data_IF_918336473681
#
_entry.id   IF_918336473681
#
_cell.length_a   1.000
_cell.length_b   1.000
_cell.length_c   1.000
_cell.angle_alpha   90.00
_cell.angle_beta   90.00
_cell.angle_gamma   90.00
#
_symmetry.space_group_name_H-M   'P 1'
#
loop_
_entity.id
_entity.type
_entity.pdbx_description
1 polymer ?
#
# COMPACT_ATOMS: atom_id res chain seq x y z
N UNK A 1 27.06 -13.30 10.97
CA UNK A 1 26.84 -14.12 11.86
C UNK A 1 26.70 -15.58 10.75
N UNK A 2 26.90 -16.76 10.23
CA UNK A 2 26.80 -18.08 9.53
C UNK A 2 25.87 -18.96 10.40
N UNK A 3 24.95 -18.90 10.04
CA UNK A 3 23.44 -19.80 10.80
C UNK A 3 23.16 -20.83 9.58
N UNK A 4 23.22 -21.90 10.25
CA UNK A 4 22.04 -23.42 9.37
C UNK A 4 21.21 -23.48 9.80
N UNK A 5 20.20 -23.47 8.76
CA UNK A 5 18.87 -23.44 9.01
C UNK A 5 18.39 -24.83 7.84
N UNK A 6 18.12 -25.79 8.70
CA UNK A 6 17.86 -27.24 8.07
C UNK A 6 18.88 -27.67 7.25
N UNK A 7 19.90 -27.19 7.06
CA UNK A 7 21.13 -27.77 6.19
C UNK A 7 20.92 -26.64 4.84
N UNK A 8 20.68 -24.99 5.07
CA UNK A 8 21.06 -24.22 4.30
C UNK A 8 22.03 -23.17 4.64
N UNK A 9 23.51 -22.70 5.09
CA UNK A 9 23.90 -21.57 5.66
C UNK A 9 23.58 -20.31 4.86
N UNK A 10 23.01 -19.48 6.02
CA UNK A 10 22.72 -18.37 5.93
C UNK A 10 23.50 -17.87 6.44
N UNK A 11 23.96 -16.44 5.55
CA UNK A 11 24.66 -15.23 6.29
C UNK A 11 23.95 -14.04 6.54
N UNK A 12 23.34 -13.99 7.86
CA UNK A 12 23.74 -13.20 8.82
C UNK A 12 23.80 -11.97 8.89
N UNK A 13 23.31 -10.47 8.52
CA UNK A 13 24.47 -9.40 8.46
C UNK A 13 25.00 -8.59 9.99
N UNK A 14 24.36 -9.70 11.42
CA UNK A 14 24.14 -9.27 12.38
C UNK A 14 24.83 -10.26 13.48
N UNK A 15 25.62 -9.71 14.61
CA UNK A 15 26.56 -10.43 15.57
C UNK A 15 25.59 -11.40 16.22
N UNK A 16 23.95 -11.22 16.23
CA UNK A 16 22.81 -11.63 17.06
C UNK A 16 21.96 -12.00 16.52
N UNK A 17 21.12 -12.96 16.59
CA UNK A 17 20.36 -13.31 16.35
C UNK A 17 18.94 -13.68 17.30
N UNK A 18 17.81 -13.08 16.97
CA UNK A 18 16.89 -13.63 17.81
C UNK A 18 16.07 -14.90 17.78
N UNK A 19 15.27 -15.33 18.97
CA UNK A 19 14.92 -17.10 19.15
C UNK A 19 13.86 -17.10 17.66
N UNK A 20 13.54 -15.89 18.09
CA UNK A 20 12.14 -15.78 17.06
C UNK A 20 12.76 -15.74 15.24
N UNK A 21 13.52 -14.64 15.27
CA UNK A 21 14.05 -14.95 13.95
C UNK A 21 14.37 -16.38 13.47
N UNK A 22 15.25 -17.26 14.55
CA UNK A 22 15.61 -18.36 13.49
C UNK A 22 14.11 -18.76 13.26
N UNK A 23 13.16 -18.91 14.12
CA UNK A 23 11.84 -19.60 14.18
C UNK A 23 11.21 -18.98 12.64
N UNK A 24 11.28 -18.03 12.51
CA UNK A 24 10.77 -17.59 11.72
C UNK A 24 11.15 -17.44 10.02
N UNK A 25 12.58 -17.94 10.04
CA UNK A 25 13.23 -18.57 9.25
C UNK A 25 13.30 -19.89 8.97
N UNK A 26 13.20 -20.78 10.08
CA UNK A 26 12.57 -22.57 9.91
C UNK A 26 11.06 -22.35 8.94
N UNK A 27 10.24 -21.61 9.84
CA UNK A 27 9.18 -22.10 9.29
C UNK A 27 8.76 -20.82 7.83
N UNK A 28 9.28 -19.81 7.39
CA UNK A 28 9.58 -19.37 6.08
C UNK A 28 10.48 -20.71 5.65
N UNK A 29 11.04 -21.18 5.73
CA UNK A 29 11.82 -22.43 4.27
C UNK A 29 11.15 -23.74 4.29
N UNK A 30 10.65 -24.20 5.36
CA UNK A 30 9.03 -24.77 5.59
C UNK A 30 8.13 -24.71 3.89
N UNK A 31 7.68 -23.31 3.99
CA UNK A 31 6.93 -23.13 3.15
C UNK A 31 7.96 -22.69 1.44
N UNK A 32 8.88 -22.52 1.62
CA UNK A 32 9.55 -22.39 0.03
C UNK A 32 9.71 -23.97 -0.27
N UNK A 33 10.15 -24.44 0.60
CA UNK A 33 10.69 -26.38 0.61
C UNK A 33 9.30 -26.66 -0.15
N UNK A 34 7.92 -26.54 0.78
CA UNK A 34 6.73 -27.25 0.02
C UNK A 34 6.11 -26.43 -1.11
N UNK A 35 6.50 -25.53 -1.81
CA UNK A 35 6.13 -24.76 -3.10
C UNK A 35 4.50 -24.52 -3.01
N UNK A 36 4.60 -23.78 -1.41
CA UNK A 36 3.28 -23.14 -1.27
C UNK A 36 3.60 -22.06 -0.60
N UNK A 37 1.95 -21.49 -0.65
CA UNK A 37 1.37 -20.14 0.56
C UNK A 37 1.93 -20.24 1.32
N UNK A 38 1.80 -19.12 2.03
CA UNK A 38 2.23 -19.08 3.83
C UNK A 38 2.10 -17.56 4.42
N UNK A 39 1.15 -17.58 5.49
CA UNK A 39 0.81 -16.62 6.50
C UNK A 39 2.01 -16.66 7.51
N UNK A 40 2.65 -15.71 7.71
CA UNK A 40 3.74 -15.64 8.76
C UNK A 40 3.33 -14.52 9.84
N UNK A 41 2.73 -14.53 11.11
CA UNK A 41 2.92 -13.56 12.11
C UNK A 41 4.22 -13.05 12.51
N UNK A 42 4.79 -12.32 12.06
CA UNK A 42 6.31 -11.54 12.69
C UNK A 42 5.99 -10.17 13.88
N UNK A 43 6.30 -9.94 15.11
CA UNK A 43 5.69 -8.86 15.45
C UNK A 43 6.91 -7.88 15.06
N UNK A 44 6.25 -6.82 15.27
CA UNK A 44 7.16 -5.13 14.86
C UNK A 44 8.33 -5.03 15.93
N UNK A 45 9.70 -4.74 15.21
CA UNK A 45 10.77 -4.20 15.62
C UNK A 45 11.57 -5.86 15.58
N UNK A 46 11.32 -6.60 15.51
CA UNK A 46 12.17 -8.20 15.42
C UNK A 46 12.87 -8.52 14.47
N UNK A 47 13.32 -7.62 13.41
CA UNK A 47 13.83 -7.92 11.99
C UNK A 47 13.27 -8.77 11.35
N UNK A 48 12.19 -8.75 10.75
CA UNK A 48 11.62 -9.46 10.17
C UNK A 48 11.67 -9.50 8.74
N UNK A 49 12.13 -8.48 7.85
CA UNK A 49 12.59 -7.80 6.65
C UNK A 49 14.47 -8.37 6.61
N UNK A 50 15.33 -8.12 7.34
CA UNK A 50 16.37 -8.90 7.24
C UNK A 50 16.58 -10.28 7.70
N UNK A 51 15.16 -11.06 8.33
CA UNK A 51 15.66 -12.46 8.59
C UNK A 51 15.01 -12.46 6.86
N UNK A 52 13.91 -11.78 6.33
CA UNK A 52 13.18 -12.57 5.52
C UNK A 52 14.36 -12.73 4.20
N UNK A 53 14.80 -11.47 3.97
CA UNK A 53 16.20 -11.37 2.74
C UNK A 53 17.30 -12.24 2.86
N UNK A 54 18.15 -12.51 3.99
CA UNK A 54 18.92 -13.25 4.59
C UNK A 54 18.78 -14.79 3.96
N UNK A 55 17.27 -15.09 4.55
CA UNK A 55 17.08 -16.44 4.42
C UNK A 55 16.97 -16.53 2.31
N UNK A 56 16.03 -15.61 2.05
CA UNK A 56 15.92 -15.56 0.73
C UNK A 56 17.33 -15.57 0.02
N UNK A 57 17.74 -14.99 -0.33
CA UNK A 57 19.19 -14.75 -0.77
C UNK A 57 20.05 -16.62 -0.41
N UNK A 58 19.93 -16.80 0.43
CA UNK A 58 20.67 -18.00 1.08
C UNK A 58 20.01 -19.07 0.01
N UNK A 59 18.58 -19.16 -0.14
CA UNK A 59 17.69 -19.88 -0.49
C UNK A 59 18.18 -20.04 -1.97
N UNK A 60 18.43 -18.93 -2.65
CA UNK A 60 18.28 -18.57 -3.99
C UNK A 60 19.42 -19.29 -5.16
N UNK A 61 21.18 -19.08 -3.77
CA UNK A 61 22.33 -19.43 -3.93
C UNK A 61 22.06 -20.67 -3.62
N UNK A 62 21.48 -21.83 -2.80
CA UNK A 62 21.57 -22.95 -2.72
C UNK A 62 20.72 -23.97 -3.53
N UNK A 63 19.51 -23.37 -4.05
CA UNK A 63 18.86 -23.65 -5.05
C UNK A 63 18.32 -22.99 -6.56
N UNK A 64 19.63 -22.48 -7.39
CA UNK A 64 19.23 -21.69 -8.26
C UNK A 64 18.20 -22.31 -8.87
N UNK A 65 17.63 -23.43 -9.11
CA UNK A 65 16.66 -23.84 -10.37
C UNK A 65 15.19 -23.81 -9.24
N UNK A 66 14.95 -23.39 -7.83
CA UNK A 66 13.54 -23.77 -7.18
C UNK A 66 13.01 -22.16 -7.58
N UNK A 67 13.94 -21.35 -7.10
CA UNK A 67 13.62 -19.79 -6.83
C UNK A 67 14.80 -18.47 -8.00
N UNK A 68 14.06 -18.34 -9.17
CA UNK A 68 15.13 -17.61 -9.65
C UNK A 68 14.72 -15.82 -9.53
N UNK A 69 13.64 -15.96 -9.18
CA UNK A 69 12.78 -14.06 -8.69
C UNK A 69 12.42 -13.81 -7.41
N UNK A 70 13.16 -12.83 -7.07
CA UNK A 70 12.46 -12.20 -5.47
C UNK A 70 11.92 -11.25 -6.05
N UNK A 71 10.17 -11.32 -5.37
CA UNK A 71 9.31 -10.09 -5.71
C UNK A 71 8.87 -9.39 -4.16
N UNK A 72 9.45 -8.09 -3.93
CA UNK A 72 9.06 -7.75 -2.28
C UNK A 72 8.05 -6.64 -2.55
N UNK A 73 6.61 -6.90 -1.99
CA UNK A 73 5.62 -5.64 -2.36
C UNK A 73 5.35 -4.96 -0.87
N UNK A 74 5.79 -3.68 -0.41
CA UNK A 74 5.84 -3.17 0.58
C UNK A 74 4.14 -2.06 0.47
N UNK A 75 3.99 -1.37 1.25
CA UNK A 75 3.09 -0.78 1.51
C UNK A 75 3.19 1.14 1.21
N UNK A 76 4.29 1.75 1.31
CA UNK A 76 4.51 2.74 1.65
C UNK A 76 6.22 3.40 1.13
N UNK A 77 6.63 3.92 0.51
CA UNK A 77 7.83 3.84 -0.28
C UNK A 77 8.83 4.07 1.01
N UNK A 78 9.16 4.66 1.81
CA UNK A 78 10.03 4.94 2.96
C UNK A 78 9.82 3.24 3.71
N UNK A 79 9.02 2.36 3.44
CA UNK A 79 9.34 0.81 3.77
C UNK A 79 10.65 0.12 3.08
N UNK A 80 10.12 0.70 1.57
CA UNK A 80 11.11 0.00 0.41
C UNK A 80 12.30 1.10 0.46
N UNK A 81 11.96 1.80 1.06
CA UNK A 81 13.65 2.69 0.96
C UNK A 81 14.67 1.91 2.17
N UNK A 82 13.79 1.53 3.33
CA UNK A 82 14.51 0.84 4.10
C UNK A 82 14.92 -0.76 3.87
N UNK A 83 13.75 -1.20 3.08
CA UNK A 83 14.18 -2.57 2.62
C UNK A 83 15.20 -3.03 1.87
N UNK A 84 15.52 -1.93 0.84
CA UNK A 84 16.91 -1.32 -0.13
C UNK A 84 18.09 -1.04 0.97
N UNK A 85 18.36 -0.61 1.52
CA UNK A 85 19.09 -0.20 3.27
C UNK A 85 19.55 -1.52 3.85
N UNK A 86 18.32 -2.01 3.92
CA UNK A 86 18.59 -3.48 4.39
C UNK A 86 19.81 -4.45 3.66
N UNK A 87 18.82 -4.91 2.05
CA UNK A 87 19.52 -5.33 1.37
C UNK A 87 20.97 -5.28 0.60
N UNK A 88 21.38 -3.67 0.49
CA UNK A 88 22.93 -3.13 0.60
C UNK A 88 23.59 -3.83 1.74
N UNK A 89 23.39 -3.30 2.97
CA UNK A 89 24.08 -3.96 3.84
C UNK A 89 24.18 -5.56 3.79
N UNK A 90 23.05 -6.12 3.45
CA UNK A 90 23.26 -7.97 3.33
C UNK A 90 24.25 -7.90 2.18
N UNK A 91 24.25 -7.15 1.23
CA UNK A 91 24.98 -7.43 -0.04
C UNK A 91 26.64 -7.16 0.36
N UNK A 92 27.23 -6.45 1.50
CA UNK A 92 28.12 -5.82 1.70
C UNK A 92 28.60 -6.79 2.48
N UNK A 93 28.03 -7.46 3.42
CA UNK A 93 28.37 -8.34 4.15
C UNK A 93 28.44 -9.85 3.67
N UNK A 94 27.84 -10.09 2.32
CA UNK A 94 28.33 -11.18 1.75
C UNK A 94 29.41 -10.93 0.74
N UNK A 95 30.26 -9.54 0.56
CA UNK A 95 31.17 -9.36 -0.03
C UNK A 95 32.38 -9.60 0.52
N UNK A 96 32.32 -9.30 2.23
CA UNK A 96 33.29 -9.42 3.17
C UNK A 96 33.21 -10.90 3.36
N UNK A 97 32.21 -11.73 3.48
CA UNK A 97 32.36 -13.00 4.05
C UNK A 97 32.96 -14.16 3.00
N UNK A 98 32.41 -13.44 1.63
CA UNK A 98 32.65 -14.79 0.94
C UNK A 98 33.73 -14.24 -0.74
N UNK A 99 34.16 -13.12 0.01
CA UNK A 99 35.93 -12.33 -1.36
C UNK A 99 35.28 -12.32 -2.10
N UNK A 100 33.63 -12.49 -2.95
CA UNK A 100 33.14 -12.26 -3.75
C UNK A 100 32.45 -11.40 -4.73
N UNK A 101 31.98 -10.89 -5.85
CA UNK A 101 31.42 -9.26 -6.12
C UNK A 101 29.53 -9.53 -4.87
N UNK A 102 29.97 -9.45 -4.03
CA UNK A 102 28.95 -10.04 -3.33
C UNK A 102 27.55 -11.29 -3.52
N UNK A 103 26.15 -10.49 -3.28
CA UNK A 103 25.19 -11.58 -3.54
C UNK A 103 24.75 -11.73 -4.79
N UNK A 104 25.64 -11.42 -5.43
CA UNK A 104 25.62 -11.37 -7.42
C UNK A 104 23.91 -11.23 -7.23
N UNK A 105 23.06 -10.47 -7.13
CA UNK A 105 22.04 -10.19 -7.05
C UNK A 105 21.60 -8.48 -7.77
N UNK A 106 20.35 -8.35 -9.12
CA UNK A 106 20.14 -7.11 -9.01
C UNK A 106 19.52 -6.68 -8.68
N UNK A 107 18.85 -6.18 -7.61
CA UNK A 107 18.08 -5.31 -6.83
C UNK A 107 17.31 -4.01 -7.55
N UNK A 108 16.30 -3.89 -8.11
CA UNK A 108 15.02 -3.02 -8.70
C UNK A 108 14.45 -2.49 -7.99
N UNK A 109 14.08 -1.46 -7.58
CA UNK A 109 13.04 -0.93 -6.98
C UNK A 109 11.81 0.23 -7.64
N UNK A 110 10.65 -0.71 -7.51
CA UNK A 110 9.65 0.18 -8.45
C UNK A 110 8.82 1.09 -6.98
N UNK A 111 8.31 2.23 -8.11
CA UNK A 111 7.81 3.33 -7.27
C UNK A 111 6.67 3.75 -8.71
N UNK A 112 6.15 4.79 -8.34
CA UNK A 112 4.92 5.67 -8.99
C UNK A 112 5.97 6.48 -9.77
N UNK A 113 5.19 6.63 -10.93
CA UNK A 113 5.77 7.92 -11.77
C UNK A 113 6.15 9.28 -11.25
N UNK A 114 5.23 9.54 -10.25
CA UNK A 114 6.05 10.85 -9.55
C UNK A 114 7.54 10.57 -8.51
N UNK A 115 7.69 9.69 -8.17
CA UNK A 115 9.23 9.29 -7.91
C UNK A 115 10.00 9.21 -8.62
N UNK A 116 9.83 7.98 -9.87
CA UNK A 116 10.78 7.83 -11.10
C UNK A 116 10.86 8.83 -11.90
N UNK A 117 9.84 9.75 -12.07
CA UNK A 117 10.02 10.64 -13.47
C UNK A 117 11.53 11.77 -13.18
N UNK A 118 12.45 11.54 -14.86
CA UNK A 118 13.19 11.98 -14.86
C UNK A 118 12.89 13.74 -15.45
N UNK A 119 11.91 13.99 -16.11
CA UNK A 119 11.60 14.68 -16.97
C UNK A 119 10.71 15.75 -16.10
N UNK A 120 11.61 17.40 -16.26
CA UNK A 120 11.56 18.44 -15.04
C UNK A 120 10.03 19.21 -14.87
N UNK A 121 9.57 18.74 -16.25
CA UNK A 121 8.11 19.80 -16.86
C UNK A 121 7.41 18.71 -16.16
N UNK A 122 7.37 18.06 -16.01
CA UNK A 122 6.28 16.66 -15.88
C UNK A 122 6.42 16.47 -14.23
N UNK A 123 7.87 16.31 -13.89
CA UNK A 123 7.54 16.25 -12.47
C UNK A 123 7.07 17.47 -11.53
N UNK A 124 7.22 18.33 -12.44
CA UNK A 124 6.97 20.11 -11.44
C UNK A 124 5.22 20.35 -11.31
N UNK A 125 4.50 19.14 -12.30
CA UNK A 125 2.85 18.92 -11.95
C UNK A 125 2.36 18.60 -11.19
N UNK A 126 3.19 18.27 -9.78
CA UNK A 126 3.48 18.25 -8.73
C UNK A 126 1.88 16.70 -8.18
N UNK A 127 0.80 16.98 -8.23
CA UNK A 127 0.00 15.86 -8.11
C UNK A 127 0.13 14.58 -9.17
N UNK A 128 -0.34 13.15 -8.43
CA UNK A 128 0.34 11.91 -9.06
C UNK A 128 -0.55 11.66 -10.69
N UNK A 129 -1.98 12.17 -10.67
CA UNK A 129 -2.76 12.14 -11.60
C UNK A 129 -2.34 13.10 -12.60
N UNK A 130 -1.90 14.17 -12.36
CA UNK A 130 -1.37 14.99 -13.23
C UNK A 130 0.16 14.80 -13.58
N UNK A 131 0.72 14.50 -13.44
CA UNK A 131 2.13 13.57 -13.89
C UNK A 131 1.91 12.73 -14.21
N UNK A 132 0.82 11.92 -13.96
CA UNK A 132 0.69 10.55 -14.94
C UNK A 132 -0.11 10.88 -16.16
N UNK A 133 -0.81 12.49 -16.26
CA UNK A 133 -1.76 12.61 -17.78
C UNK A 133 -0.12 13.66 -18.51
N UNK A 134 0.34 14.22 -17.45
CA UNK A 134 1.34 15.06 -18.38
C UNK A 134 2.74 13.87 -19.09
N UNK A 135 2.46 12.72 -18.62
CA UNK A 135 3.60 11.65 -18.71
C UNK A 135 3.01 11.13 -20.11
N UNK A 136 1.51 10.77 -19.90
CA UNK A 136 0.79 10.20 -21.42
C UNK A 136 0.66 10.93 -22.20
N UNK A 137 1.03 12.24 -22.35
CA UNK A 137 0.89 13.87 -23.34
C UNK A 137 2.22 13.38 -23.73
N UNK A 138 3.31 13.17 -23.17
CA UNK A 138 4.66 12.67 -24.13
C UNK A 138 4.83 10.96 -24.57
N UNK A 139 3.87 10.32 -23.98
CA UNK A 139 4.35 9.06 -24.45
C UNK A 139 3.06 7.91 -24.73
N UNK A 140 1.90 9.09 -25.29
CA UNK A 140 0.92 8.23 -26.31
C UNK A 140 1.54 7.75 -27.35
N UNK A 141 0.56 6.11 -28.04
CA UNK A 141 1.20 5.79 -29.10
C UNK A 141 0.65 6.72 -29.90
N UNK A 142 0.20 7.67 -30.46
CA UNK A 142 -0.01 8.49 -31.24
C UNK A 142 1.11 9.38 -31.15
N UNK A 143 1.97 9.91 -30.26
CA UNK A 143 3.25 11.20 -30.06
C UNK A 143 4.32 9.75 -30.97
N UNK A 144 4.59 8.42 -30.19
CA UNK A 144 5.53 7.86 -30.53
C UNK A 144 5.74 7.39 -31.84
N UNK A 145 4.56 7.85 -32.73
CA UNK A 145 4.67 7.44 -34.34
C UNK A 145 4.52 9.06 -35.07
N UNK A 146 4.07 9.97 -34.29
CA UNK A 146 4.61 11.33 -35.06
C UNK A 146 6.62 11.17 -34.76
N UNK A 147 6.57 11.23 -33.67
CA UNK A 147 8.44 11.19 -32.75
C UNK A 147 8.78 9.90 -33.92
N UNK A 148 8.73 8.83 -33.99
CA UNK A 148 9.45 8.05 -35.27
C UNK A 148 8.98 9.03 -36.81
N UNK A 149 8.59 9.75 -36.98
CA UNK A 149 8.09 10.72 -38.08
C UNK A 149 9.33 12.28 -37.97
N UNK A 150 9.50 12.81 -36.99
CA UNK A 150 9.88 13.73 -36.46
C UNK A 150 10.77 13.67 -34.75
N UNK A 151 11.98 13.55 -34.93
CA UNK A 151 13.24 13.21 -33.82
C UNK A 151 13.25 14.57 -32.83
N UNK A 152 12.10 15.91 -33.10
CA UNK A 152 12.33 16.46 -32.06
C UNK A 152 11.11 16.76 -31.13
N UNK A 153 10.19 15.56 -31.00
CA UNK A 153 8.96 15.31 -30.22
C UNK A 153 9.60 14.12 -29.19
N UNK A 154 9.62 14.33 -28.02
CA UNK A 154 10.14 13.61 -27.05
C UNK A 154 9.25 12.60 -26.58
N UNK A 155 9.43 11.25 -26.13
CA UNK A 155 8.63 10.19 -26.26
C UNK A 155 9.75 8.83 -25.59
N UNK A 156 8.43 8.39 -24.76
CA UNK A 156 9.16 7.43 -23.23
C UNK A 156 7.69 6.42 -23.56
N UNK A 157 7.75 5.47 -22.46
CA UNK A 157 7.09 4.17 -22.36
C UNK A 157 6.30 3.55 -21.29
N UNK A 158 5.02 3.08 -21.58
CA UNK A 158 3.40 2.45 -20.80
C UNK A 158 3.38 2.82 -19.00
N UNK A 159 2.38 2.30 -19.33
CA UNK A 159 1.35 2.74 -17.73
C UNK A 159 0.34 1.36 -17.91
N UNK A 160 -0.33 0.89 -16.19
CA UNK A 160 -0.99 0.47 -16.15
C UNK A 160 -1.51 0.93 -14.64
N UNK A 161 -3.21 0.46 -14.54
CA UNK A 161 -4.31 0.96 -13.70
C UNK A 161 -5.50 -0.15 -13.12
N UNK A 162 -5.51 -0.16 -12.02
CA UNK A 162 -5.94 -0.95 -11.69
C UNK A 162 -7.69 -0.84 -10.90
N UNK A 163 -8.29 -1.58 -10.83
CA UNK A 163 -9.66 -1.84 -10.55
C UNK A 163 -10.54 -1.61 -9.54
N UNK A 164 -11.06 -0.09 -9.18
CA UNK A 164 -12.09 0.20 -8.57
C UNK A 164 -12.63 2.11 -9.45
N UNK A 165 -13.75 2.21 -8.91
CA UNK A 165 -14.41 3.40 -9.72
C UNK A 165 -14.99 4.15 -8.50
N UNK A 166 -15.07 5.16 -9.10
CA UNK A 166 -15.98 6.28 -7.93
C UNK A 166 -16.88 7.28 -9.13
N UNK A 167 -17.67 7.49 -9.51
CA UNK A 167 -18.23 8.47 -10.18
C UNK A 167 -19.43 9.33 -9.19
N UNK A 168 -18.62 10.73 -9.48
CA UNK A 168 -19.66 12.02 -8.86
C UNK A 168 -20.09 12.55 -10.14
N UNK A 169 -21.46 13.61 -9.64
CA UNK A 169 -21.67 14.67 -10.43
C UNK A 169 -20.76 15.38 -11.31
N UNK A 170 -19.63 15.68 -10.27
CA UNK A 170 -18.60 16.48 -11.05
C UNK A 170 -17.47 15.87 -12.27
N UNK A 171 -17.53 14.49 -11.69
CA UNK A 171 -16.85 13.41 -12.98
C UNK A 171 -17.89 13.42 -13.93
N UNK A 172 -19.22 13.82 -13.92
CA UNK A 172 -19.93 13.09 -15.17
C UNK A 172 -20.31 14.59 -16.01
N UNK A 173 -20.00 16.17 -15.04
CA UNK A 173 -19.95 17.15 -15.73
C UNK A 173 -18.82 17.54 -16.94
N UNK A 174 -17.90 16.66 -15.92
CA UNK A 174 -16.26 16.97 -16.79
C UNK A 174 -16.44 15.76 -18.15
N UNK A 175 -17.38 14.77 -17.90
CA UNK A 175 -17.94 14.27 -18.53
C UNK A 175 -18.61 14.30 -20.47
N UNK A 176 -19.22 15.44 -19.91
CA UNK A 176 -19.78 15.66 -20.91
C UNK A 176 -19.30 17.16 -21.66
N UNK A 177 -18.48 18.33 -20.95
CA UNK A 177 -17.26 18.83 -21.13
C UNK A 177 -16.49 18.29 -22.66
N UNK A 178 -15.81 16.90 -22.43
CA UNK A 178 -15.25 15.96 -22.42
C UNK A 178 -15.59 15.50 -23.99
N UNK A 179 -17.00 15.26 -23.70
CA UNK A 179 -18.05 14.65 -25.14
C UNK A 179 -18.04 15.67 -26.28
N UNK A 180 -18.61 17.07 -25.15
CA UNK A 180 -18.85 18.32 -26.50
C UNK A 180 -17.75 18.38 -27.22
N UNK A 181 -16.57 18.63 -26.70
CA UNK A 181 -15.02 18.37 -27.22
C UNK A 181 -14.53 17.32 -28.39
N UNK A 182 -14.92 16.21 -27.77
CA UNK A 182 -14.63 14.78 -29.01
C UNK A 182 -15.70 15.28 -29.93
N UNK A 183 -16.66 15.67 -30.13
CA UNK A 183 -17.81 15.83 -30.81
C UNK A 183 -17.34 16.41 -31.79
N UNK A 184 -17.08 18.41 -31.49
CA UNK A 184 -16.11 18.95 -32.15
C UNK A 184 -15.11 18.94 -32.95
N UNK A 185 -14.38 17.99 -32.30
CA UNK A 185 -13.07 17.03 -32.81
C UNK A 185 -13.36 16.53 -33.77
N UNK A 186 -14.35 15.46 -33.97
CA UNK A 186 -15.02 14.52 -34.80
C UNK A 186 -15.39 15.23 -35.92
N UNK A 187 -16.25 16.64 -35.36
CA UNK A 187 -16.28 16.82 -36.89
C UNK A 187 -15.18 18.07 -37.70
N UNK A 188 -14.45 18.40 -37.02
CA UNK A 188 -13.13 18.92 -37.90
C UNK A 188 -12.31 17.75 -38.63
N UNK A 189 -12.20 16.43 -37.74
CA UNK A 189 -11.05 15.42 -38.77
C UNK A 189 -12.03 14.83 -39.69
N UNK A 190 -13.62 14.63 -39.78
CA UNK A 190 -14.38 14.60 -40.86
C UNK A 190 -14.29 15.78 -41.81
N UNK A 191 -14.33 16.69 -41.58
CA UNK A 191 -13.76 17.93 -42.94
C UNK A 191 -12.40 17.58 -43.28
N UNK A 192 -11.25 17.65 -42.52
CA UNK A 192 -9.86 17.24 -43.03
C UNK A 192 -9.69 16.58 -43.11
N UNK A 193 -9.90 14.73 -43.39
CA UNK A 193 -9.14 13.95 -42.84
C UNK A 193 -9.96 12.57 -43.02
N UNK A 194 -11.12 12.44 -43.80
CA UNK A 194 -12.18 11.53 -44.27
C UNK A 194 -11.70 9.97 -44.66
N UNK A 195 -10.11 9.91 -45.00
CA UNK A 195 -9.91 8.74 -45.41
C UNK A 195 -9.14 8.16 -44.38
N UNK A 196 -8.56 8.95 -43.37
CA UNK A 196 -7.81 8.28 -42.30
C UNK A 196 -9.11 7.91 -40.92
N UNK A 197 -10.21 8.50 -41.19
CA UNK A 197 -11.31 7.66 -40.67
C UNK A 197 -12.47 6.86 -41.07
N UNK A 198 -12.05 6.31 -42.33
CA UNK A 198 -12.21 5.22 -42.84
C UNK A 198 -11.21 3.92 -42.50
N UNK A 199 -10.70 4.23 -42.53
CA UNK A 199 -9.22 3.05 -42.42
C UNK A 199 -9.41 2.47 -41.05
N UNK A 200 -9.65 3.88 -39.78
CA UNK A 200 -10.00 3.49 -38.50
C UNK A 200 -10.87 2.66 -38.47
N UNK A 201 -11.97 3.21 -38.92
CA UNK A 201 -13.40 2.33 -39.36
C UNK A 201 -13.57 1.03 -39.83
N UNK A 202 -12.67 0.82 -40.59
CA UNK A 202 -12.06 -0.69 -41.27
C UNK A 202 -11.48 -1.55 -40.13
N UNK A 203 -10.57 -0.95 -39.31
CA UNK A 203 -9.57 -1.46 -38.25
C UNK A 203 -10.57 -2.17 -37.46
N UNK A 204 -11.80 -1.21 -36.89
CA UNK A 204 -12.36 -1.56 -36.06
C UNK A 204 -13.46 -2.51 -36.24
N UNK A 205 -14.16 -2.27 -37.18
CA UNK A 205 -15.30 -3.78 -38.28
C UNK A 205 -14.58 -4.82 -37.69
N UNK A 206 -12.85 -4.76 -38.59
CA UNK A 206 -12.38 -6.14 -38.66
C UNK A 206 -11.84 -6.44 -37.26
N UNK A 207 -11.48 -5.77 -36.02
CA UNK A 207 -11.09 -6.15 -34.89
C UNK A 207 -12.37 -6.46 -34.15
N UNK A 208 -13.31 -5.84 -34.48
CA UNK A 208 -14.96 -6.28 -33.88
C UNK A 208 -14.92 -7.59 -34.25
N UNK A 209 -15.00 -8.03 -35.51
CA UNK A 209 -15.22 -9.57 -35.88
C UNK A 209 -14.46 -10.38 -35.11
N UNK A 210 -13.20 -10.02 -34.76
CA UNK A 210 -11.97 -11.07 -34.21
C UNK A 210 -12.87 -10.79 -32.51
N UNK A 211 -13.04 -10.10 -32.10
CA UNK A 211 -13.62 -9.73 -30.66
C UNK A 211 -14.49 -10.36 -30.76
N UNK A 212 -15.81 -10.55 -31.82
CA UNK A 212 -17.28 -11.07 -31.67
C UNK A 212 -17.14 -13.03 -31.46
N UNK A 213 -15.93 -13.14 -32.20
CA UNK A 213 -15.44 -14.81 -32.08
C UNK A 213 -15.27 -15.26 -30.84
N UNK A 214 -14.97 -14.27 -30.12
CA UNK A 214 -14.43 -14.45 -28.31
C UNK A 214 -15.62 -13.78 -27.62
N UNK A 215 -16.26 -13.68 -28.19
CA UNK A 215 -17.48 -12.71 -27.45
C UNK A 215 -18.97 -14.13 -26.95
N UNK A 216 -18.48 -15.21 -27.64
CA UNK A 216 -19.99 -16.04 -27.31
C UNK A 216 -19.82 -16.37 -25.48
N UNK A 217 -18.81 -16.21 -24.78
CA UNK A 217 -19.01 -16.46 -23.76
C UNK A 217 -19.36 -14.86 -22.68
N UNK A 218 -19.64 -13.86 -23.18
CA UNK A 218 -20.07 -12.51 -22.49
C UNK A 218 -21.31 -12.44 -21.86
N UNK A 219 -21.52 -13.21 -20.89
CA UNK A 219 -23.36 -12.80 -20.87
C UNK A 219 -22.88 -11.52 -19.72
N UNK A 220 -23.15 -10.42 -19.70
CA UNK A 220 -23.34 -9.37 -19.31
C UNK A 220 -23.63 -9.28 -17.60
N UNK A 221 -22.71 -9.99 -16.93
CA UNK A 221 -22.18 -9.43 -15.42
C UNK A 221 -23.25 -8.90 -14.62
N UNK A 222 -24.21 -10.15 -14.15
CA UNK A 222 -24.07 -10.49 -13.06
C UNK A 222 -23.50 -11.22 -12.01
N UNK A 223 -22.33 -10.19 -11.71
CA UNK A 223 -21.12 -10.53 -10.94
C UNK A 223 -21.43 -10.32 -9.68
N UNK A 224 -21.74 -11.86 -8.71
CA UNK A 224 -22.25 -11.40 -7.44
C UNK A 224 -21.35 -10.28 -5.95
N UNK A 225 -20.10 -10.60 -6.61
CA UNK A 225 -18.98 -9.52 -6.05
C UNK A 225 -18.82 -8.94 -6.01
N UNK A 226 -19.40 -7.69 -6.95
CA UNK A 226 -19.65 -6.58 -7.52
C UNK A 226 -21.24 -5.74 -6.94
N UNK A 227 -20.71 -4.85 -6.21
CA UNK A 227 -22.33 -3.94 -5.32
C UNK A 227 -22.26 -2.07 -6.46
N UNK A 228 -23.28 -2.03 -6.63
CA UNK A 228 -23.39 -0.44 -7.35
C UNK A 228 -24.46 -0.16 -6.17
N UNK A 229 -23.56 1.18 -5.08
CA UNK A 229 -24.34 1.85 -4.12
C UNK A 229 -24.23 3.20 -5.05
N UNK A 230 -25.37 3.79 -4.94
CA UNK A 230 -25.97 5.54 -5.12
C UNK A 230 -26.59 5.86 -4.14
N UNK A 231 -25.67 7.36 -3.48
CA UNK A 231 -26.13 7.77 -2.53
C UNK A 231 -26.55 9.31 -3.08
N UNK A 232 -27.66 9.88 -2.77
CA UNK A 232 -28.36 10.93 -3.53
C UNK A 232 -27.75 11.78 -2.43
N UNK A 233 -27.36 12.21 -1.09
CA UNK A 233 -26.91 12.87 -0.52
C UNK A 233 -25.38 12.69 0.25
N UNK A 234 -24.68 13.41 0.35
CA UNK A 234 -23.48 12.75 1.01
C UNK A 234 -24.17 12.79 2.78
N UNK A 235 -23.75 11.78 3.60
CA UNK A 235 -23.72 11.51 5.08
C UNK A 235 -23.62 12.73 5.85
N UNK A 236 -22.43 13.88 5.57
CA UNK A 236 -22.32 14.73 6.33
C UNK A 236 -23.28 16.15 6.60
N UNK A 237 -24.01 15.98 4.83
CA UNK A 237 -24.68 17.20 4.90
C UNK A 237 -26.44 16.65 3.82
N UNK A 238 -27.19 15.91 4.48
CA UNK A 238 -28.27 14.90 4.32
C UNK A 238 -29.48 16.24 2.59
N UNK A 239 -29.29 17.43 3.18
CA UNK A 239 -29.82 18.33 3.11
C UNK A 239 -29.02 19.03 1.29
N UNK A 240 -28.02 18.74 1.40
CA UNK A 240 -27.35 19.09 -0.01
C UNK A 240 -27.46 17.77 -1.28
N UNK A 241 -28.35 18.36 -1.81
CA UNK A 241 -28.03 17.21 -3.19
C UNK A 241 -26.27 16.84 -3.74
N UNK A 242 -26.17 15.56 -3.85
CA UNK A 242 -24.73 15.38 -4.06
C UNK A 242 -24.45 14.35 -4.57
N UNK A 243 -25.71 13.65 -5.41
CA UNK A 243 -25.47 12.26 -5.86
C UNK A 243 -24.15 11.70 -6.61
N UNK A 244 -23.71 10.55 -5.77
CA UNK A 244 -22.64 9.62 -5.76
C UNK A 244 -22.69 8.12 -6.33
N UNK A 245 -22.10 7.77 -7.42
CA UNK A 245 -22.51 6.05 -7.97
C UNK A 245 -21.15 5.71 -6.89
N UNK A 246 -21.13 4.68 -6.51
CA UNK A 246 -19.86 3.32 -6.08
C UNK A 246 -20.42 2.37 -6.48
N UNK A 247 -18.84 2.18 -7.38
CA UNK A 247 -19.09 0.74 -8.19
C UNK A 247 -18.35 -0.22 -7.17
N UNK A 248 -18.13 -0.81 -6.12
CA UNK A 248 -17.49 -1.20 -5.41
C UNK A 248 -17.29 -2.91 -5.76
N UNK A 249 -16.27 -3.47 -5.30
CA UNK A 249 -15.80 -4.79 -5.10
C UNK A 249 -16.14 -5.74 -3.40
N UNK A 250 -17.20 -6.37 -3.29
CA UNK A 250 -17.05 -6.68 -2.21
C UNK A 250 -16.27 -8.05 -1.82
N UNK A 251 -15.72 -9.00 -3.17
CA UNK A 251 -15.11 -9.87 -2.92
C UNK A 251 -13.41 -9.66 -3.10
N UNK A 252 -12.88 -9.50 -2.10
CA UNK A 252 -10.72 -9.40 -2.23
C UNK A 252 -10.13 -10.30 -2.75
N UNK A 253 -10.71 -11.73 -3.03
CA UNK A 253 -10.07 -12.68 -3.92
C UNK A 253 -9.94 -12.69 -5.29
N UNK A 254 -10.81 -11.57 -5.51
CA UNK A 254 -10.87 -11.25 -7.43
C UNK A 254 -9.30 -10.99 -7.92
N UNK A 255 -9.12 -9.97 -7.28
CA UNK A 255 -7.79 -9.43 -7.60
C UNK A 255 -6.67 -9.81 -7.30
N UNK A 256 -6.69 -11.06 -6.23
CA UNK A 256 -5.19 -11.95 -5.34
C UNK A 256 -5.31 -13.38 -6.66
N UNK A 257 -6.43 -13.41 -6.95
CA UNK A 257 -6.63 -14.74 -7.74
C UNK A 257 -5.34 -15.01 -8.71
N UNK A 258 -4.94 -13.78 -9.76
CA UNK A 258 -4.24 -14.17 -10.73
C UNK A 258 -2.51 -13.91 -10.08
N UNK A 259 -2.46 -13.55 -9.08
CA UNK A 259 -1.13 -14.08 -7.89
C UNK A 259 -0.86 -15.00 -7.25
N UNK A 260 -1.98 -15.53 -7.00
CA UNK A 260 -1.62 -16.88 -6.39
C UNK A 260 -1.25 -17.98 -7.71
N UNK A 261 -2.57 -17.69 -8.55
CA UNK A 261 -2.36 -18.59 -10.18
C UNK A 261 -0.81 -18.62 -10.81
N UNK A 262 -0.36 -17.26 -10.77
CA UNK A 262 0.91 -17.11 -11.41
C UNK A 262 2.47 -17.44 -10.65
N UNK A 263 2.01 -17.42 -9.43
CA UNK A 263 3.57 -17.41 -7.87
C UNK A 263 3.20 -18.58 -7.74
N UNK A 264 4.55 -19.63 -7.33
CA UNK A 264 4.49 -20.85 -6.72
C UNK A 264 3.93 -20.82 -5.10
N UNK A 265 5.23 -20.14 -5.00
CA UNK A 265 4.99 -19.52 -3.68
C UNK A 265 4.61 -17.93 -3.30
N UNK A 266 3.35 -17.74 -2.26
CA UNK A 266 3.49 -16.10 -1.81
C UNK A 266 3.26 -16.08 -0.26
N UNK A 267 3.91 -15.64 0.42
CA UNK A 267 4.36 -15.23 1.97
C UNK A 267 3.40 -14.24 2.03
N UNK A 268 2.56 -14.15 3.16
CA UNK A 268 1.58 -12.85 3.69
C UNK A 268 2.62 -12.86 4.62
N UNK A 269 2.97 -11.86 5.11
CA UNK A 269 4.00 -11.63 6.65
C UNK A 269 3.73 -10.47 6.86
N UNK A 270 3.13 -9.86 8.07
CA UNK A 270 3.02 -8.74 8.62
C UNK A 270 3.25 -9.08 10.57
N UNK A 271 3.42 -7.90 11.13
CA UNK A 271 3.53 -8.45 12.91
C UNK A 271 2.16 -7.49 13.46
N UNK A 272 0.93 -7.69 12.71
CA UNK A 272 -0.14 -7.12 13.52
C UNK A 272 -1.46 -8.43 12.80
N UNK A 273 -0.66 -9.16 12.26
CA UNK A 273 -1.65 -10.33 11.61
C UNK A 273 -3.00 -10.92 12.65
N UNK A 274 -3.64 -10.25 12.64
CA UNK A 274 -4.74 -11.05 13.82
C UNK A 274 -6.34 -10.82 13.55
N UNK A 275 -7.07 -12.36 13.27
CA UNK A 275 -6.73 -13.76 13.79
C UNK A 275 -6.05 -13.90 12.17
N UNK A 276 -5.33 -14.73 12.34
CA UNK A 276 -4.39 -15.50 11.14
C UNK A 276 -5.52 -16.37 10.09
N UNK A 277 -6.88 -17.22 10.83
CA UNK A 277 -7.26 -17.47 10.11
C UNK A 277 -8.11 -17.01 9.01
N UNK A 278 -8.30 -15.53 9.43
CA UNK A 278 -9.30 -14.43 8.39
C UNK A 278 -9.13 -14.47 6.98
N UNK A 279 -7.78 -14.40 6.90
CA UNK A 279 -7.03 -13.78 5.82
C UNK A 279 -7.23 -15.31 4.82
N UNK A 280 -7.26 -16.22 4.75
CA UNK A 280 -7.06 -17.61 4.03
C UNK A 280 -8.85 -17.67 3.73
N UNK A 281 -9.45 -17.41 4.28
CA UNK A 281 -10.98 -17.30 4.36
C UNK A 281 -11.68 -16.37 3.28
N UNK A 282 -10.98 -14.88 3.54
CA UNK A 282 -11.45 -13.85 2.80
C UNK A 282 -10.74 -13.62 1.40
N UNK A 283 -9.27 -14.19 1.37
CA UNK A 283 -8.89 -13.93 -0.06
C UNK A 283 -9.08 -15.38 -0.63
N UNK A 284 -9.96 -16.23 -0.51
CA UNK A 284 -9.88 -17.70 -0.88
C UNK A 284 -8.60 -18.56 -1.31
N UNK A 285 -8.13 -18.48 -0.03
CA UNK A 285 -6.46 -19.60 -0.73
C UNK A 285 -5.89 -20.31 0.62
N UNK A 286 -5.51 -21.43 0.42
CA UNK A 286 -4.90 -22.57 0.99
C UNK A 286 -3.30 -22.07 1.45
N UNK A 287 -3.39 -21.88 2.65
CA UNK A 287 -1.24 -22.00 2.90
C UNK A 287 -1.50 -22.94 3.82
N UNK A 288 -0.03 -23.54 3.17
CA UNK A 288 0.49 -24.44 3.50
C UNK A 288 1.22 -24.41 4.72
N UNK A 289 1.33 -23.24 5.12
CA UNK A 289 2.08 -23.26 6.79
C UNK A 289 1.39 -21.26 7.50
N UNK A 290 0.94 -21.80 8.10
CA UNK A 290 0.17 -20.49 9.08
C UNK A 290 0.68 -20.38 10.46
N UNK A 291 1.47 -19.31 10.71
CA UNK A 291 2.45 -19.22 12.49
C UNK A 291 2.34 -17.78 12.57
N UNK A 292 2.51 -18.12 13.95
CA UNK A 292 2.65 -16.88 14.58
C UNK A 292 3.67 -16.92 15.51
N UNK A 293 4.52 -16.07 15.93
CA UNK A 293 5.67 -15.39 16.78
C UNK A 293 5.25 -14.79 17.65
N UNK A 294 5.49 -15.05 19.04
CA UNK A 294 5.74 -13.74 20.27
C UNK A 294 7.05 -13.39 20.07
N UNK A 295 6.71 -11.80 20.22
CA UNK A 295 8.44 -11.17 20.87
C UNK A 295 8.91 -11.97 22.15
N UNK A 296 10.26 -12.46 22.46
CA UNK A 296 10.45 -12.74 23.62
C UNK A 296 11.64 -11.65 23.77
N UNK A 297 11.32 -10.79 24.73
CA UNK A 297 12.27 -9.61 25.23
C UNK A 297 12.51 -10.56 26.07
N UNK A 298 13.80 -10.00 26.79
CA UNK A 298 14.65 -10.19 27.59
C UNK A 298 14.15 -9.30 29.14
N UNK A 299 12.96 -8.20 29.02
CA UNK A 299 12.78 -7.29 30.09
C UNK A 299 11.11 -7.39 29.39
N UNK A 300 10.24 -7.04 30.34
CA UNK A 300 8.95 -6.50 29.97
C UNK A 300 9.10 -5.44 29.78
N UNK A 301 9.09 -4.64 28.45
CA UNK A 301 9.44 -3.51 27.84
C UNK A 301 8.21 -2.65 27.50
N UNK A 302 6.98 -3.68 27.63
CA UNK A 302 5.61 -2.99 27.18
C UNK A 302 4.55 -3.73 28.20
N UNK A 303 3.97 -2.79 28.41
CA UNK A 303 2.58 -2.77 29.30
C UNK A 303 1.70 -1.87 28.75
N UNK A 304 0.36 -3.45 28.25
CA UNK A 304 -0.47 -2.90 27.94
C UNK A 304 -1.77 -2.55 28.87
N UNK A 305 -2.32 -1.71 28.63
CA UNK A 305 -3.18 -1.57 29.99
C UNK A 305 -4.49 -1.11 29.40
N UNK A 306 -6.03 -1.88 29.85
CA UNK A 306 -7.06 -1.33 29.29
C UNK A 306 -7.83 -0.46 30.95
N UNK A 307 -7.95 0.63 30.13
CA UNK A 307 -8.64 1.45 30.99
C UNK A 307 -10.36 1.46 30.82
N UNK A 308 -10.86 1.16 31.63
CA UNK A 308 -12.49 0.62 31.03
C UNK A 308 -13.41 1.44 32.02
N UNK A 309 -12.89 2.35 33.04
CA UNK A 309 -13.91 3.09 33.66
C UNK A 309 -12.89 4.62 34.32
N UNK A 310 -13.41 5.65 33.98
CA UNK A 310 -12.90 6.97 34.61
C UNK A 310 -12.99 6.71 36.09
N UNK A 311 -12.61 8.09 36.74
CA UNK A 311 -12.59 8.34 38.03
C UNK A 311 -13.81 7.90 39.10
N UNK A 312 -14.92 8.63 38.40
CA UNK A 312 -16.03 8.59 38.84
C UNK A 312 -17.14 7.36 38.59
N UNK A 313 -16.42 6.25 38.40
CA UNK A 313 -17.02 4.88 38.08
C UNK A 313 -17.58 4.98 36.71
N UNK A 314 -17.67 5.97 35.86
CA UNK A 314 -18.58 6.16 34.83
C UNK A 314 -17.64 5.00 33.52
N UNK A 315 -18.09 4.00 33.03
CA UNK A 315 -17.82 3.33 32.09
C UNK A 315 -17.03 4.20 30.85
N UNK A 316 -15.82 4.22 30.35
CA UNK A 316 -15.15 4.72 29.32
C UNK A 316 -15.38 4.12 27.83
N UNK A 317 -16.52 4.98 27.26
CA UNK A 317 -16.35 4.41 25.77
C UNK A 317 -16.86 5.33 24.64
N UNK A 318 -16.31 5.23 23.71
CA UNK A 318 -16.52 5.88 22.49
C UNK A 318 -17.86 5.55 21.17
N UNK A 319 -18.99 4.34 21.68
CA UNK A 319 -19.94 3.90 21.51
C UNK A 319 -20.58 5.44 21.04
N UNK A 320 -21.41 5.18 19.66
CA UNK A 320 -22.03 6.55 18.85
C UNK A 320 -23.07 6.87 19.87
N UNK A 321 -23.82 5.81 20.54
CA UNK A 321 -24.74 6.72 21.35
C UNK A 321 -24.86 7.47 22.63
N UNK A 322 -23.21 7.49 22.84
CA UNK A 322 -22.42 7.46 24.13
C UNK A 322 -21.39 8.83 23.84
N UNK A 323 -21.17 9.22 22.45
CA UNK A 323 -20.49 10.11 22.43
C UNK A 323 -20.67 11.26 22.47
N UNK A 324 -21.70 11.87 22.43
CA UNK A 324 -21.95 13.18 23.09
C UNK A 324 -22.22 13.16 24.89
N UNK A 325 -22.26 12.25 25.48
CA UNK A 325 -21.94 12.49 27.07
C UNK A 325 -20.59 13.02 27.96
N UNK A 326 -20.51 14.21 28.33
CA UNK A 326 -19.77 14.95 28.76
C UNK A 326 -19.22 14.17 29.67
N UNK A 327 -19.60 13.17 30.37
CA UNK A 327 -18.99 12.61 31.83
C UNK A 327 -17.51 12.07 31.39
N UNK A 328 -18.24 11.11 29.54
CA UNK A 328 -17.17 10.67 28.71
C UNK A 328 -15.59 11.47 28.55
N UNK A 329 -16.19 12.52 27.63
CA UNK A 329 -15.75 13.20 27.14
C UNK A 329 -14.87 13.92 28.47
N UNK A 330 -14.98 14.07 29.18
CA UNK A 330 -14.63 14.77 30.50
C UNK A 330 -12.91 13.81 31.22
N UNK A 331 -13.52 12.75 31.34
CA UNK A 331 -12.92 11.21 31.90
C UNK A 331 -11.73 11.33 30.89
N UNK A 332 -11.84 11.26 29.55
CA UNK A 332 -10.91 10.85 28.70
C UNK A 332 -9.95 12.25 28.53
N UNK A 333 -10.23 13.44 28.88
CA UNK A 333 -9.82 14.49 29.16
C UNK A 333 -8.30 14.45 30.27
N UNK A 334 -9.49 13.78 31.83
CA UNK A 334 -8.74 13.93 32.57
C UNK A 334 -7.83 12.94 32.78
N UNK A 335 -8.00 11.82 32.05
CA UNK A 335 -7.12 10.95 31.64
C UNK A 335 -5.70 10.86 30.78
N UNK A 336 -5.80 11.72 29.83
CA UNK A 336 -4.95 12.56 29.00
C UNK A 336 -4.20 13.22 29.88
N UNK A 337 -4.57 14.08 30.25
CA UNK A 337 -4.03 15.24 31.62
C UNK A 337 -3.34 14.41 32.50
N UNK A 338 -3.78 13.45 33.32
CA UNK A 338 -2.57 12.46 33.91
C UNK A 338 -1.73 11.97 33.64
N UNK A 339 -1.91 11.02 32.19
CA UNK A 339 -0.55 10.47 31.80
C UNK A 339 0.16 11.75 31.39
N UNK A 340 0.21 12.86 30.66
CA UNK A 340 0.67 13.86 29.76
C UNK A 340 1.75 14.63 31.61
N UNK A 341 1.27 14.89 32.21
CA UNK A 341 2.12 14.92 33.63
C UNK A 341 3.01 13.57 34.17
N UNK A 342 2.48 12.43 33.67
CA UNK A 342 3.89 11.55 34.48
C UNK A 342 4.80 10.71 33.25
N UNK A 343 4.22 10.76 32.28
CA UNK A 343 5.05 9.72 30.92
C UNK A 343 5.61 11.15 30.75
N UNK A 344 7.03 10.93 30.45
CA UNK A 344 8.35 11.57 29.81
C UNK A 344 8.22 11.58 28.29
N UNK A 345 9.08 12.60 28.01
CA UNK A 345 8.82 12.83 26.29
C UNK A 345 7.48 12.99 25.97
N UNK A 346 7.23 11.92 24.60
CA UNK A 346 6.03 11.97 23.84
C UNK A 346 5.23 11.08 24.33
N UNK A 347 3.87 11.50 24.07
CA UNK A 347 2.90 10.76 23.88
C UNK A 347 2.23 10.67 22.54
N UNK A 348 1.45 9.54 22.40
CA UNK A 348 0.95 9.24 20.88
C UNK A 348 -0.48 8.87 21.07
N UNK A 349 -1.46 10.13 20.76
CA UNK A 349 -3.08 9.22 21.04
C UNK A 349 -3.83 9.31 19.99
N UNK A 350 -4.18 8.18 19.60
CA UNK A 350 -5.65 7.55 18.51
C UNK A 350 -6.54 7.80 18.99
N UNK A 351 -7.30 8.31 18.17
CA UNK A 351 -8.98 9.18 18.20
C UNK A 351 -9.79 8.09 17.41
N UNK A 352 -10.72 7.76 17.74
CA UNK A 352 -11.34 6.80 16.30
C UNK A 352 -12.08 8.31 15.55
N UNK A 353 -12.26 9.34 15.96
CA UNK A 353 -12.97 10.33 15.02
C UNK A 353 -12.18 11.81 15.32
N UNK A 354 -11.83 12.69 14.30
CA UNK A 354 -11.75 14.13 14.52
C UNK A 354 -12.50 15.09 15.32
N UNK A 355 -14.09 14.41 15.72
CA UNK A 355 -14.88 15.31 16.34
C UNK A 355 -13.90 15.35 18.24
N UNK A 356 -13.13 14.33 18.50
CA UNK A 356 -12.75 14.30 19.87
C UNK A 356 -11.40 15.32 20.09
N UNK A 357 -10.90 15.86 19.14
CA UNK A 357 -10.26 16.85 19.26
C UNK A 357 -10.23 18.11 20.05
N UNK A 358 -11.39 18.35 20.34
CA UNK A 358 -11.87 19.19 21.13
C UNK A 358 -11.34 19.10 22.87
N UNK A 359 -11.32 17.82 22.94
CA UNK A 359 -10.55 17.48 24.46
C UNK A 359 -9.20 17.48 24.88
N UNK A 360 -8.57 18.70 23.88
CA UNK A 360 -6.97 18.53 24.07
C UNK A 360 -6.59 19.89 24.84
N UNK A 361 -7.95 20.54 24.81
CA UNK A 361 -7.12 21.89 25.90
C UNK A 361 -6.67 21.79 27.34
N UNK A 362 -6.71 20.83 28.12
CA UNK A 362 -6.53 20.59 29.19
C UNK A 362 -4.73 20.24 28.74
N UNK A 363 -4.38 19.37 28.31
CA UNK A 363 -3.04 18.85 27.94
C UNK A 363 -1.92 19.84 27.72
N UNK A 364 -2.04 21.20 26.43
CA UNK A 364 -1.24 22.25 27.05
C UNK A 364 -0.62 22.74 28.05
N UNK A 365 -1.05 22.63 29.03
CA UNK A 365 -0.67 22.78 30.46
C UNK A 365 0.60 22.02 31.01
N UNK A 366 0.72 20.50 30.06
CA UNK A 366 2.05 20.05 30.76
C UNK A 366 2.97 19.86 29.13
N UNK A 367 2.75 19.59 27.99
CA UNK A 367 3.08 19.12 26.90
C UNK A 367 2.35 19.91 25.66
N UNK A 368 3.60 20.38 24.84
CA UNK A 368 3.27 20.86 23.33
C UNK A 368 2.65 20.07 22.83
N UNK A 369 1.54 19.81 21.64
CA UNK A 369 0.57 19.45 21.29
C UNK A 369 0.87 19.80 19.50
N UNK A 370 0.62 18.30 19.11
CA UNK A 370 0.93 18.51 17.64
C UNK A 370 -0.19 17.57 17.15
N UNK A 371 -1.57 18.18 15.94
CA UNK A 371 -2.40 18.12 15.57
C UNK A 371 -2.45 17.43 14.53
N UNK A 372 -2.98 16.22 13.87
CA UNK A 372 -3.04 15.43 12.53
C UNK A 372 -4.22 16.21 11.85
N UNK A 373 -3.92 16.83 10.98
CA UNK A 373 -4.84 17.37 10.17
C UNK A 373 -5.20 16.79 8.80
N UNK A 374 -6.29 17.07 8.00
CA UNK A 374 -6.86 16.80 6.74
C UNK A 374 -5.51 16.67 5.86
N UNK A 375 -4.72 17.73 5.81
CA UNK A 375 -3.75 18.31 5.01
C UNK A 375 -2.60 17.10 4.93
N UNK A 376 -1.83 16.70 4.14
CA UNK A 376 -0.30 15.92 4.07
C UNK A 376 0.81 16.69 4.46
N UNK A 377 0.62 18.07 3.75
CA UNK A 377 1.47 18.83 3.89
C UNK A 377 1.72 19.40 5.65
N UNK A 378 0.67 19.85 5.84
CA UNK A 378 1.15 20.23 7.61
C UNK A 378 0.72 19.21 8.27
N UNK A 379 0.10 18.02 8.07
CA UNK A 379 0.78 16.65 8.88
C UNK A 379 2.41 16.50 9.13
N UNK A 380 2.86 16.54 7.92
CA UNK A 380 4.20 16.19 7.59
C UNK A 380 5.32 17.13 8.34
N UNK A 381 4.43 18.65 8.51
CA UNK A 381 5.07 19.97 9.14
C UNK A 381 5.17 19.95 10.76
N UNK A 382 3.96 18.70 11.05
CA UNK A 382 3.29 18.86 12.66
C UNK A 382 4.08 17.66 12.91
N UNK A 383 4.40 16.60 11.91
CA UNK A 383 5.02 15.69 12.64
C UNK A 383 6.96 15.78 12.74
N UNK A 384 7.48 16.70 11.75
CA UNK A 384 8.91 17.18 11.85
C UNK A 384 9.05 17.69 12.69
N UNK A 385 8.28 18.73 13.37
CA UNK A 385 8.09 19.47 14.76
C UNK A 385 8.42 19.02 15.61
N UNK A 386 7.00 17.73 16.08
CA UNK A 386 7.18 16.91 17.29
C UNK A 386 8.47 16.23 17.05
N UNK A 387 9.23 15.89 16.01
CA UNK A 387 10.45 15.03 16.32
C UNK A 387 11.20 15.84 16.33
N UNK A 388 11.59 17.24 16.21
CA UNK A 388 12.36 18.10 16.75
C UNK A 388 12.29 18.19 18.36
N UNK A 389 11.10 18.36 19.02
CA UNK A 389 11.01 18.39 20.73
C UNK A 389 11.03 17.29 21.09
N UNK A 390 11.01 15.97 20.20
CA UNK A 390 11.27 14.76 21.15
C UNK A 390 13.06 14.36 21.33
N UNK A 391 13.51 14.40 22.33
CA UNK A 391 14.82 14.05 22.63
C UNK A 391 15.06 12.94 21.55
N UNK A 392 16.26 12.97 20.64
CA UNK A 392 16.51 11.73 20.06
C UNK A 392 16.80 10.35 20.95
N UNK A 393 16.14 9.60 21.07
CA UNK A 393 16.59 8.14 21.76
C UNK A 393 17.94 7.85 21.04
#
# INVERSE_FOLDING_TARGET
MKINIDGILVYFPYEYIYPEQYHYMLELKRTLDAKGHGVLEMPSGTGKTVSLLSLVVAYMKARPSAVEKFIYCSRTVPEIEKVVEELKLLHKYYSTETNDEGCGLLGVVLSSRKNLCIERDVRRSGDGAAVDAACFRLTASFVRKKHAADASIPCYNVCIESMSCVLSRRSLEKATSSLNKLAERVSDVKQNNAERLKDEYKRLVEGLRQAQVSKDTDQVLANPSFCLIIEPFEERSPTVINPVLYFQCMDASLPIRPIFARFVSVIITSGTLSPLEMYPRILDFHPVNTASFTMTLARNCVLPMIVSKGNDQVPMTTKFESREDMAVVRNYGHLLAQLSAVVPDGIVAFFPSYHYLHLIEQIQRHKLLFVETQDAEETSLALAAYHRVSPKV
#
